data_IF_219720917251
#
_entry.id   IF_219720917251
#
_cell.length_a   1.000
_cell.length_b   1.000
_cell.length_c   1.000
_cell.angle_alpha   90.00
_cell.angle_beta   90.00
_cell.angle_gamma   90.00
#
_symmetry.space_group_name_H-M   'P 1'
#
loop_
_entity.id
_entity.type
_entity.pdbx_description
1 polymer ?
#
# COMPACT_ATOMS: atom_id res chain seq x y z
N UNK A 1 57.18 7.72 18.70
CA UNK A 1 57.35 7.96 16.74
C UNK A 1 58.20 9.08 16.73
N UNK A 2 58.56 9.54 15.57
CA UNK A 2 59.26 10.63 15.23
C UNK A 2 57.72 11.76 14.70
N UNK A 3 58.21 13.23 15.05
CA UNK A 3 57.31 14.16 14.82
C UNK A 3 57.22 14.10 13.02
N UNK A 4 58.27 13.47 12.62
CA UNK A 4 59.00 13.41 11.02
C UNK A 4 57.97 12.20 10.22
N UNK A 5 57.67 11.52 11.26
CA UNK A 5 56.74 10.83 10.41
C UNK A 5 55.56 10.55 10.05
N UNK A 6 55.00 10.77 8.71
CA UNK A 6 53.95 10.56 8.23
C UNK A 6 52.73 9.75 8.18
N UNK A 7 51.27 9.91 8.52
CA UNK A 7 50.04 8.57 8.81
C UNK A 7 49.60 9.21 7.99
N UNK A 8 48.98 7.45 7.01
CA UNK A 8 47.64 7.48 6.58
C UNK A 8 46.65 6.18 7.40
N UNK A 9 45.90 6.59 7.71
CA UNK A 9 45.10 5.72 7.64
C UNK A 9 43.92 5.00 7.34
N UNK A 10 43.76 4.23 6.93
CA UNK A 10 42.90 3.20 6.04
C UNK A 10 41.36 2.75 6.65
N UNK A 11 40.13 3.21 6.25
CA UNK A 11 39.22 2.58 6.65
C UNK A 11 38.37 1.53 5.30
N UNK A 12 38.78 0.83 5.58
CA UNK A 12 38.48 -0.60 4.69
C UNK A 12 37.09 -0.95 5.22
N UNK A 13 35.93 -0.89 5.01
CA UNK A 13 34.44 -0.77 4.71
C UNK A 13 34.00 -1.83 3.39
N UNK A 14 32.13 -2.68 3.69
CA UNK A 14 32.06 -3.22 2.45
C UNK A 14 31.86 -2.42 1.49
N UNK A 15 31.41 -0.88 1.36
CA UNK A 15 31.33 -0.24 0.38
C UNK A 15 32.10 1.02 0.01
N UNK A 16 31.92 1.52 -0.61
CA UNK A 16 32.81 3.17 -0.81
C UNK A 16 32.17 3.42 0.11
N UNK A 17 31.04 4.36 0.59
CA UNK A 17 30.85 5.09 1.82
C UNK A 17 31.23 4.85 3.05
N UNK A 18 31.43 3.40 2.96
CA UNK A 18 31.92 2.80 4.55
C UNK A 18 33.86 2.74 4.36
N UNK A 19 34.09 3.20 3.39
CA UNK A 19 35.85 3.15 3.42
C UNK A 19 36.13 4.73 2.87
N UNK A 20 37.21 5.22 3.92
CA UNK A 20 37.90 6.60 3.32
C UNK A 20 39.61 6.30 3.82
N UNK A 21 40.28 7.33 3.66
CA UNK A 21 41.99 7.43 3.78
C UNK A 21 41.74 8.59 4.79
N UNK A 22 42.47 8.80 5.84
CA UNK A 22 42.16 9.98 6.46
C UNK A 22 43.76 10.17 6.89
N UNK A 23 44.20 11.26 6.56
CA UNK A 23 45.92 12.21 6.43
C UNK A 23 45.98 13.16 5.80
N UNK A 24 47.24 13.69 5.15
CA UNK A 24 48.30 13.08 6.47
C UNK A 24 48.17 13.06 7.75
N UNK A 25 48.47 12.95 9.09
CA UNK A 25 48.77 12.57 10.17
C UNK A 25 50.23 12.87 10.41
N UNK A 26 50.53 13.78 11.52
CA UNK A 26 52.02 13.90 11.94
C UNK A 26 52.19 12.61 13.25
N UNK A 27 53.27 12.28 13.31
CA UNK A 27 53.88 11.24 14.53
C UNK A 27 54.11 12.57 15.88
N UNK A 28 53.80 11.74 16.50
CA UNK A 28 53.93 12.54 18.48
C UNK A 28 54.79 11.91 19.17
N UNK A 29 55.56 12.37 19.77
CA UNK A 29 56.95 11.93 20.62
C UNK A 29 56.34 11.18 21.41
N UNK A 30 54.89 10.74 22.07
CA UNK A 30 54.45 10.44 23.01
C UNK A 30 54.31 8.64 22.52
N UNK A 31 53.97 8.60 20.89
CA UNK A 31 54.34 7.70 20.12
C UNK A 31 52.59 7.39 19.97
N UNK A 32 51.24 8.22 20.42
CA UNK A 32 50.18 7.78 19.81
C UNK A 32 49.71 9.26 19.01
N UNK A 33 49.09 8.61 17.73
CA UNK A 33 47.93 9.58 17.02
C UNK A 33 46.92 9.43 16.84
N UNK A 34 45.73 10.24 17.37
CA UNK A 34 44.22 10.05 17.38
C UNK A 34 43.71 10.81 15.94
N UNK A 35 42.73 10.16 15.66
CA UNK A 35 42.69 9.81 14.41
C UNK A 35 41.09 9.75 14.06
N UNK A 36 40.73 11.29 13.87
CA UNK A 36 38.87 11.22 13.99
C UNK A 36 38.23 10.31 12.26
N UNK A 37 37.65 9.38 12.99
CA UNK A 37 36.69 8.50 11.74
C UNK A 37 35.28 9.47 11.45
N UNK A 38 35.43 10.01 10.06
CA UNK A 38 34.01 10.50 10.36
C UNK A 38 32.52 9.81 10.49
N UNK A 39 31.62 10.31 11.49
CA UNK A 39 30.74 9.44 11.40
C UNK A 39 29.83 8.69 10.31
N UNK A 40 29.60 9.34 9.24
CA UNK A 40 29.27 9.05 8.12
C UNK A 40 29.45 7.61 7.58
N UNK A 41 31.02 7.14 7.67
CA UNK A 41 31.70 6.46 7.16
C UNK A 41 31.80 5.67 8.24
N UNK A 42 31.53 5.35 9.65
CA UNK A 42 30.89 4.50 10.71
C UNK A 42 29.39 3.99 10.13
N UNK A 43 28.56 4.78 10.08
CA UNK A 43 27.29 4.54 10.10
C UNK A 43 27.06 3.88 8.43
N UNK A 44 28.30 4.13 7.24
CA UNK A 44 27.91 3.30 6.32
C UNK A 44 28.62 2.06 6.77
N UNK A 45 29.16 1.43 7.71
CA UNK A 45 29.45 0.03 7.98
C UNK A 45 28.65 -0.78 8.92
N UNK A 46 27.24 0.24 9.34
CA UNK A 46 26.24 -0.71 10.15
C UNK A 46 25.25 -1.16 9.57
N UNK A 47 25.04 -2.54 9.84
CA UNK A 47 23.82 -3.43 9.13
C UNK A 47 22.93 -3.32 10.25
N UNK A 48 21.89 -4.35 9.37
CA UNK A 48 20.66 -4.96 10.30
C UNK A 48 21.19 -6.02 11.31
N UNK A 49 22.31 -6.80 11.03
CA UNK A 49 23.04 -7.95 11.82
C UNK A 49 24.10 -7.65 12.24
N UNK A 50 25.21 -8.03 13.05
CA UNK A 50 26.78 -7.53 12.99
C UNK A 50 27.23 -7.37 11.60
N UNK A 51 28.19 -6.59 11.85
CA UNK A 51 29.14 -6.12 10.60
C UNK A 51 30.87 -6.13 11.21
N UNK A 52 31.36 -5.70 9.50
CA UNK A 52 32.69 -6.26 10.34
C UNK A 52 33.46 -4.69 9.06
N UNK A 53 34.09 -4.03 9.37
CA UNK A 53 35.03 -3.61 8.78
C UNK A 53 36.52 -3.80 9.68
N UNK A 54 37.54 -3.48 8.68
CA UNK A 54 39.05 -3.47 8.62
C UNK A 54 39.53 -1.92 8.80
N UNK A 55 40.13 -1.52 9.43
CA UNK A 55 41.43 -0.19 9.94
C UNK A 55 42.55 -0.69 9.43
N UNK A 56 43.49 -0.18 8.98
CA UNK A 56 44.60 -0.23 8.82
C UNK A 56 45.80 1.22 9.03
N UNK A 57 46.28 1.67 9.33
CA UNK A 57 47.63 2.85 8.93
C UNK A 57 49.12 2.24 8.29
N UNK A 58 49.57 3.21 7.72
CA UNK A 58 50.98 3.56 6.74
C UNK A 58 51.62 4.80 7.62
N UNK A 59 52.96 4.15 7.28
CA UNK A 59 53.98 5.10 8.09
C UNK A 59 55.11 5.59 7.46
N UNK A 60 55.30 6.42 6.94
CA UNK A 60 56.02 6.79 6.12
C UNK A 60 57.49 7.44 7.00
N UNK A 61 58.68 6.74 7.11
CA UNK A 61 59.34 7.41 7.50
C UNK A 61 61.16 7.46 6.71
N UNK A 62 61.05 8.73 6.72
CA UNK A 62 62.80 8.88 5.51
C UNK A 62 62.72 8.34 4.21
N UNK A 63 61.24 8.44 3.86
CA UNK A 63 60.85 8.03 2.18
C UNK A 63 60.76 6.01 2.38
N UNK A 64 60.54 5.51 3.60
CA UNK A 64 59.74 4.25 3.74
C UNK A 64 58.68 4.10 3.81
N UNK A 65 57.53 3.62 3.28
CA UNK A 65 56.69 3.72 3.80
C UNK A 65 56.09 1.67 4.18
N UNK A 66 55.74 1.86 5.68
CA UNK A 66 55.46 0.54 5.96
C UNK A 66 54.01 0.39 6.88
N UNK A 67 53.28 -0.75 6.67
CA UNK A 67 51.76 -0.78 6.66
C UNK A 67 52.29 -1.24 8.45
N UNK A 68 50.91 -1.09 8.81
CA UNK A 68 50.61 -1.41 9.61
C UNK A 68 50.00 -3.10 10.01
N UNK A 69 49.90 -3.69 10.69
CA UNK A 69 48.88 -5.04 10.89
C UNK A 69 46.92 -4.71 10.50
N UNK A 70 46.50 -5.22 10.15
CA UNK A 70 45.19 -5.33 9.87
C UNK A 70 44.53 -5.27 11.17
N UNK A 71 43.41 -3.78 11.55
CA UNK A 71 42.90 -4.37 12.80
C UNK A 71 41.04 -4.49 12.28
N UNK A 72 40.46 -5.53 12.66
CA UNK A 72 38.99 -5.95 12.13
C UNK A 72 38.58 -5.44 13.51
N UNK A 73 37.48 -4.66 12.93
CA UNK A 73 36.62 -3.53 13.92
C UNK A 73 35.05 -4.40 13.79
N UNK A 74 33.98 -4.64 15.01
CA UNK A 74 32.91 -5.47 14.65
C UNK A 74 32.05 -4.13 15.09
N UNK A 75 31.12 -3.85 14.14
CA UNK A 75 29.88 -3.16 15.04
C UNK A 75 28.47 -3.85 15.07
N UNK A 76 28.03 -3.54 15.90
CA UNK A 76 26.95 -4.13 16.22
C UNK A 76 25.50 -3.74 15.08
N UNK A 77 24.54 -3.75 15.26
CA UNK A 77 23.77 -3.28 14.47
C UNK A 77 22.85 -2.48 15.35
N UNK A 78 22.29 -1.35 14.85
CA UNK A 78 21.15 -0.17 15.84
C UNK A 78 20.62 -0.89 16.92
N UNK A 79 20.52 -0.31 18.02
CA UNK A 79 19.61 -1.08 19.24
C UNK A 79 18.17 -0.72 19.10
N UNK A 80 17.44 -1.97 19.56
CA UNK A 80 15.88 -1.36 18.81
C UNK A 80 15.55 0.55 19.62
N UNK A 81 16.09 0.35 20.67
CA UNK A 81 15.66 1.67 21.93
C UNK A 81 16.34 3.05 20.78
N UNK A 82 17.02 2.70 20.16
CA UNK A 82 17.77 4.16 19.14
C UNK A 82 16.54 4.75 18.07
N UNK A 83 16.19 2.85 17.37
CA UNK A 83 15.04 2.65 16.28
C UNK A 83 14.24 3.31 16.82
N UNK A 84 13.60 3.04 18.04
CA UNK A 84 12.05 3.96 18.62
C UNK A 84 11.62 4.85 18.87
N UNK A 85 12.93 5.97 18.46
CA UNK A 85 13.25 6.95 18.63
C UNK A 85 12.62 8.02 17.47
N UNK A 86 12.74 6.63 16.42
CA UNK A 86 12.31 7.29 15.04
C UNK A 86 11.01 7.13 14.87
N UNK A 87 9.48 8.04 14.89
CA UNK A 87 8.44 7.83 14.93
C UNK A 87 8.01 7.81 13.82
N UNK A 88 7.55 6.84 13.53
CA UNK A 88 6.76 6.24 12.15
C UNK A 88 5.09 6.23 12.04
N UNK A 89 4.25 7.04 12.10
CA UNK A 89 2.82 6.39 12.13
C UNK A 89 1.65 7.17 10.64
N UNK A 90 0.34 6.93 10.88
CA UNK A 90 -0.39 7.33 10.43
C UNK A 90 -0.64 8.47 11.43
N UNK A 91 -1.14 9.59 10.57
CA UNK A 91 -1.49 10.59 11.80
C UNK A 91 -2.72 10.89 12.59
N UNK A 92 -3.61 9.77 11.37
CA UNK A 92 -5.18 9.76 11.29
C UNK A 92 -5.29 8.47 12.40
N UNK A 93 -4.59 7.95 12.53
CA UNK A 93 -4.81 6.63 13.84
C UNK A 93 -5.13 7.53 15.20
N UNK A 94 -5.92 6.74 15.68
CA UNK A 94 -6.55 6.89 16.85
C UNK A 94 -4.88 6.83 18.07
N UNK A 95 -5.07 6.84 19.37
CA UNK A 95 -3.90 6.17 20.60
C UNK A 95 -3.72 4.99 20.74
N UNK A 96 -4.96 4.08 20.65
CA UNK A 96 -5.17 2.56 20.30
C UNK A 96 -4.77 1.93 19.06
N UNK A 97 -4.90 3.15 17.94
CA UNK A 97 -4.06 2.32 16.75
C UNK A 97 -4.98 1.90 15.77
N UNK A 98 -5.61 2.60 15.55
CA UNK A 98 -7.27 2.34 14.97
C UNK A 98 -7.42 3.34 13.77
N UNK A 99 -7.92 3.37 12.33
CA UNK A 99 -7.78 3.74 11.79
C UNK A 99 -9.52 3.70 11.16
N UNK A 100 -10.47 4.35 11.85
CA UNK A 100 -11.76 4.88 11.02
C UNK A 100 -11.98 5.63 9.65
N UNK A 101 -11.48 4.31 9.08
CA UNK A 101 -11.65 4.84 7.37
C UNK A 101 -13.02 5.46 7.33
N UNK A 102 -14.29 5.50 8.13
CA UNK A 102 -15.41 6.15 7.71
C UNK A 102 -15.71 7.48 8.29
N UNK A 103 -14.75 8.22 9.11
CA UNK A 103 -14.47 9.63 9.69
C UNK A 103 -12.99 9.74 9.04
N UNK A 104 -12.74 9.46 8.36
CA UNK A 104 -11.64 10.43 7.43
C UNK A 104 -12.12 11.54 6.96
N UNK A 105 -11.75 12.66 7.43
CA UNK A 105 -11.70 13.82 6.64
C UNK A 105 -11.10 14.10 5.09
N UNK A 106 -10.76 13.04 4.78
CA UNK A 106 -10.06 12.98 3.48
C UNK A 106 -9.11 12.08 3.31
N UNK A 107 -7.91 11.85 2.80
CA UNK A 107 -6.83 11.18 2.73
C UNK A 107 -6.33 11.59 4.04
N UNK A 108 -5.11 9.83 4.49
CA UNK A 108 -4.41 9.90 5.52
C UNK A 108 -2.92 10.66 4.89
N UNK A 109 -1.94 11.25 6.43
CA UNK A 109 -0.87 11.06 5.69
C UNK A 109 -0.07 9.76 6.92
N UNK A 110 1.13 9.73 6.31
CA UNK A 110 1.55 8.73 6.61
C UNK A 110 3.17 9.93 7.36
N UNK A 111 3.42 9.26 8.04
CA UNK A 111 4.83 10.63 9.15
C UNK A 111 6.30 9.61 9.23
N UNK A 112 7.08 10.29 9.04
CA UNK A 112 8.62 9.83 9.49
C UNK A 112 9.24 10.86 10.10
N UNK A 113 9.73 10.63 11.26
CA UNK A 113 10.91 11.87 12.10
C UNK A 113 11.85 11.62 11.60
N UNK A 114 13.27 12.00 12.16
CA UNK A 114 14.62 12.10 11.39
C UNK A 114 14.91 10.61 12.47
N UNK A 115 16.02 10.30 12.22
CA UNK A 115 16.55 9.29 12.77
C UNK A 115 18.41 9.18 12.97
N UNK A 116 18.93 8.13 13.38
CA UNK A 116 20.13 8.24 13.74
C UNK A 116 20.83 8.08 12.39
N UNK A 117 22.07 9.06 12.42
CA UNK A 117 23.01 9.06 11.19
C UNK A 117 22.14 9.36 9.92
N UNK A 118 21.22 9.99 10.18
CA UNK A 118 20.35 10.56 8.68
C UNK A 118 21.24 11.86 8.32
N UNK A 119 21.01 11.76 6.78
CA UNK A 119 21.81 12.87 6.31
C UNK A 119 20.85 12.58 4.64
N UNK A 120 21.26 13.82 3.96
CA UNK A 120 20.86 14.05 2.09
C UNK A 120 21.17 12.85 1.82
N UNK A 121 20.54 11.96 0.68
CA UNK A 121 20.75 11.35 -0.55
C UNK A 121 20.97 9.92 0.68
N UNK A 122 20.38 9.28 1.94
CA UNK A 122 20.28 8.22 1.95
C UNK A 122 18.95 7.51 1.14
N UNK A 123 18.87 6.41 0.50
CA UNK A 123 17.93 5.84 -0.01
C UNK A 123 16.71 5.67 1.30
N UNK A 124 15.58 5.57 1.25
CA UNK A 124 14.48 4.95 2.38
C UNK A 124 13.79 4.11 1.64
N UNK A 125 12.99 3.75 2.26
CA UNK A 125 11.37 2.90 1.53
C UNK A 125 10.34 3.05 2.94
N UNK A 126 9.26 2.82 2.46
CA UNK A 126 7.76 2.82 3.35
C UNK A 126 6.93 2.38 2.50
N UNK A 127 6.77 1.62 3.48
CA UNK A 127 5.55 0.39 2.83
C UNK A 127 4.08 0.29 3.63
N UNK A 128 2.88 0.38 2.70
CA UNK A 128 2.01 -0.24 3.81
C UNK A 128 1.46 -1.29 3.23
N UNK A 129 1.61 -3.22 3.91
CA UNK A 129 0.82 -3.85 4.48
C UNK A 129 -0.68 -4.08 4.53
N UNK A 130 -1.18 -4.04 3.94
CA UNK A 130 -2.86 -4.29 3.84
C UNK A 130 -3.45 -5.78 3.75
N UNK A 131 -4.77 -5.80 3.92
CA UNK A 131 -5.32 -7.38 3.45
C UNK A 131 -6.64 -6.32 3.69
N UNK A 132 -7.23 -7.15 2.52
CA UNK A 132 -8.68 -6.78 2.12
C UNK A 132 -9.37 -8.07 2.23
N UNK A 133 -11.35 -7.65 2.33
CA UNK A 133 -12.11 -8.45 3.34
C UNK A 133 -11.74 -9.67 2.86
N UNK A 134 -11.72 -10.01 1.53
CA UNK A 134 -11.82 -11.22 1.22
C UNK A 134 -10.14 -11.99 1.66
N UNK A 135 -9.41 -11.70 2.28
CA UNK A 135 -8.15 -12.15 3.09
C UNK A 135 -6.97 -12.07 1.91
N UNK A 136 -7.33 -11.31 0.59
CA UNK A 136 -5.37 -11.22 -0.63
C UNK A 136 -5.13 -9.97 0.33
N UNK A 137 -3.87 -10.07 0.07
CA UNK A 137 -2.72 -8.57 0.35
C UNK A 137 -3.13 -7.61 -0.68
N UNK A 138 -3.40 -6.60 -0.25
CA UNK A 138 -2.95 -5.49 -1.18
C UNK A 138 -1.84 -4.41 -0.56
N UNK A 139 -1.11 -4.46 -0.69
CA UNK A 139 -0.03 -3.92 -0.47
C UNK A 139 0.39 -2.62 -1.27
N UNK A 140 1.09 -1.66 -0.71
CA UNK A 140 0.98 -0.06 -1.46
C UNK A 140 2.38 0.54 -0.92
N UNK A 141 3.55 0.46 -2.30
CA UNK A 141 4.72 1.75 -2.04
C UNK A 141 4.52 2.93 -1.71
N UNK A 142 4.84 3.55 -0.50
CA UNK A 142 4.61 5.34 -0.29
C UNK A 142 5.99 5.90 -0.80
N UNK A 143 7.04 5.43 -0.49
CA UNK A 143 8.44 5.53 -1.42
C UNK A 143 9.12 4.57 -1.45
N UNK A 144 9.62 4.23 -2.82
CA UNK A 144 10.86 3.32 -3.20
C UNK A 144 12.37 3.74 -3.25
N UNK A 145 12.95 3.55 -2.25
CA UNK A 145 14.46 4.32 -2.37
C UNK A 145 15.59 3.15 -3.37
N UNK A 146 14.92 2.26 -4.37
CA UNK A 146 15.30 1.81 -5.29
C UNK A 146 15.35 2.12 -6.60
N UNK A 147 14.43 3.48 -6.32
CA UNK A 147 14.37 4.59 -7.45
C UNK A 147 14.92 5.78 -7.12
N UNK A 148 14.17 6.65 -6.84
CA UNK A 148 14.07 8.15 -6.26
C UNK A 148 14.01 8.67 -5.15
N UNK A 149 13.46 7.76 -4.34
CA UNK A 149 13.18 8.29 -2.53
C UNK A 149 14.21 8.00 -1.72
N UNK A 150 14.94 9.48 -1.66
CA UNK A 150 16.03 9.72 -0.05
C UNK A 150 15.95 10.89 0.50
N UNK A 151 16.26 10.48 1.62
CA UNK A 151 16.54 11.90 2.63
C UNK A 151 16.87 13.33 1.74
N UNK A 152 15.73 13.87 1.84
CA UNK A 152 16.03 15.47 1.41
C UNK A 152 16.37 16.12 2.68
N UNK A 153 17.17 17.63 2.31
CA UNK A 153 17.30 18.85 3.40
C UNK A 153 15.82 19.21 4.30
N UNK A 154 14.93 19.26 3.56
CA UNK A 154 13.59 19.68 3.84
C UNK A 154 12.92 18.89 5.28
N UNK A 155 13.32 17.30 5.22
CA UNK A 155 13.13 16.33 6.37
C UNK A 155 13.88 16.71 7.29
N UNK A 156 15.55 16.96 7.21
CA UNK A 156 16.08 17.40 8.15
C UNK A 156 15.66 18.34 8.74
N UNK A 157 15.57 19.73 8.42
CA UNK A 157 14.87 20.80 8.93
C UNK A 157 14.01 21.21 9.70
N UNK A 158 13.17 20.40 9.09
CA UNK A 158 11.71 20.55 9.78
C UNK A 158 11.39 19.05 10.74
N UNK A 159 12.02 18.02 10.95
CA UNK A 159 12.08 17.30 11.71
C UNK A 159 10.99 16.25 11.35
N UNK A 160 10.56 16.53 10.36
CA UNK A 160 9.70 15.00 9.33
C UNK A 160 9.76 15.15 8.22
N UNK A 161 9.18 14.10 7.62
CA UNK A 161 8.85 13.96 6.35
C UNK A 161 6.97 13.11 6.03
N UNK A 162 5.89 13.58 4.95
CA UNK A 162 4.86 13.35 5.10
C UNK A 162 4.86 12.94 3.57
N UNK A 163 4.19 11.43 3.83
CA UNK A 163 3.26 10.80 2.28
C UNK A 163 1.67 10.80 2.38
N UNK A 164 1.31 10.95 1.76
CA UNK A 164 -0.10 10.95 1.43
C UNK A 164 -0.42 9.37 1.11
N UNK A 165 -1.42 9.43 1.90
CA UNK A 165 -2.23 7.76 2.12
C UNK A 165 -3.41 8.14 1.69
N UNK A 166 -3.76 7.56 0.08
CA UNK A 166 -5.18 7.99 -0.28
C UNK A 166 -6.05 6.84 0.42
N UNK A 167 -7.08 7.85 0.76
CA UNK A 167 -8.63 7.44 1.42
C UNK A 167 -9.23 6.29 0.61
N UNK A 168 -9.16 6.05 -1.03
CA UNK A 168 -9.44 5.11 -1.94
C UNK A 168 -8.56 3.79 -1.22
N UNK A 169 -7.68 3.75 -0.96
CA UNK A 169 -6.50 2.23 -0.76
C UNK A 169 -7.22 1.93 0.57
N UNK A 170 -7.68 3.45 1.54
CA UNK A 170 -7.73 2.32 2.98
C UNK A 170 -8.85 1.91 2.89
N UNK A 171 -10.12 2.26 1.94
CA UNK A 171 -11.51 1.24 1.76
C UNK A 171 -11.04 0.63 0.90
N UNK A 172 -10.09 -0.08 0.78
CA UNK A 172 -10.19 -0.98 -0.21
C UNK A 172 -9.32 -2.34 0.42
N UNK A 173 -9.24 -2.08 2.07
CA UNK A 173 -8.38 -3.07 3.27
C UNK A 173 -10.09 -3.49 3.98
N UNK A 174 -10.15 -4.58 4.49
CA UNK A 174 -10.94 -5.18 5.26
C UNK A 174 -11.23 -4.44 6.35
N UNK A 175 -12.37 -4.14 6.60
CA UNK A 175 -12.78 -3.94 8.40
C UNK A 175 -12.21 -4.97 9.29
N UNK A 176 -11.76 -4.55 10.33
CA UNK A 176 -11.00 -4.98 11.65
C UNK A 176 -9.64 -5.83 10.89
N UNK A 177 -9.30 -5.58 9.72
CA UNK A 177 -8.05 -6.19 9.30
C UNK A 177 -6.65 -5.20 9.53
N UNK A 178 -5.62 -5.76 9.68
CA UNK A 178 -4.05 -4.87 9.87
C UNK A 178 -3.82 -4.61 9.08
N UNK A 179 -3.51 -3.05 8.99
CA UNK A 179 -2.53 -2.58 8.52
C UNK A 179 -1.28 -2.29 8.63
N UNK A 180 0.10 -2.79 8.05
CA UNK A 180 1.63 -2.53 8.78
C UNK A 180 2.01 -1.61 8.05
N UNK A 181 2.42 -0.38 8.60
CA UNK A 181 3.66 0.85 8.12
C UNK A 181 4.96 0.37 8.49
N UNK A 182 5.84 -0.04 7.31
CA UNK A 182 7.14 -0.36 7.40
C UNK A 182 8.37 0.82 6.89
N UNK A 183 9.32 1.19 7.58
CA UNK A 183 10.39 2.21 7.47
C UNK A 183 11.41 1.34 6.87
N UNK A 184 12.19 1.82 6.00
CA UNK A 184 13.21 0.98 6.06
C UNK A 184 14.50 2.23 5.41
N UNK A 185 15.61 2.30 5.80
CA UNK A 185 16.88 3.52 5.08
C UNK A 185 18.16 2.71 5.04
N UNK A 186 18.84 3.25 4.02
CA UNK A 186 20.25 2.38 3.32
C UNK A 186 21.19 3.36 4.24
N UNK A 187 21.59 3.77 5.14
CA UNK A 187 22.88 4.27 5.66
C UNK A 187 24.10 4.25 5.40
N UNK A 188 24.54 3.74 4.55
CA UNK A 188 25.68 3.69 3.55
C UNK A 188 25.23 4.17 1.98
N UNK A 189 24.28 4.60 1.92
CA UNK A 189 23.59 5.10 0.84
C UNK A 189 23.34 4.35 -0.59
N UNK A 190 23.68 3.34 -0.34
CA UNK A 190 23.26 2.75 -1.39
C UNK A 190 21.60 2.27 -1.81
N UNK A 191 21.48 2.16 -3.16
CA UNK A 191 19.91 1.69 -3.68
C UNK A 191 19.57 0.34 -3.33
N UNK A 192 20.17 -0.30 -2.56
CA UNK A 192 19.22 -1.54 -2.31
C UNK A 192 19.06 -2.10 -0.97
N UNK A 193 17.79 -2.45 -1.15
CA UNK A 193 16.65 -2.14 0.08
C UNK A 193 17.52 -3.71 0.93
N UNK A 194 18.12 -4.47 0.46
CA UNK A 194 18.60 -5.79 1.38
C UNK A 194 19.96 -5.51 2.12
N UNK A 195 20.55 -4.22 2.10
CA UNK A 195 21.22 -2.95 2.55
C UNK A 195 20.72 -2.42 3.89
N UNK A 196 19.47 -1.48 3.85
CA UNK A 196 18.96 -0.86 4.58
C UNK A 196 18.27 -1.26 5.76
N UNK A 197 18.90 -0.71 6.82
CA UNK A 197 18.16 -0.63 8.49
C UNK A 197 17.01 -0.41 8.48
N UNK A 198 16.31 -1.63 8.89
CA UNK A 198 14.67 -2.15 9.00
C UNK A 198 14.35 -1.51 10.21
N UNK A 199 13.24 -0.58 10.47
CA UNK A 199 12.84 0.27 11.72
C UNK A 199 11.49 -0.55 12.02
N UNK A 200 11.27 -0.90 13.38
CA UNK A 200 10.03 -1.05 14.17
C UNK A 200 9.07 -0.64 13.35
N UNK A 201 8.15 -1.65 12.87
CA UNK A 201 6.52 -1.11 12.18
C UNK A 201 5.93 -0.94 13.31
N UNK A 202 4.89 -0.03 12.72
CA UNK A 202 3.60 0.59 12.97
C UNK A 202 2.59 -0.29 12.95
N UNK A 203 1.90 -0.97 13.56
CA UNK A 203 0.44 -2.14 13.40
C UNK A 203 -1.01 -0.99 13.87
N UNK A 204 -1.94 -1.44 12.76
CA UNK A 204 -3.00 -0.25 13.16
C UNK A 204 -4.15 -1.54 12.58
N UNK A 205 -5.48 -1.23 13.56
CA UNK A 205 -6.39 -1.74 12.96
C UNK A 205 -7.59 -1.46 12.34
N UNK A 206 -7.56 -1.73 10.91
CA UNK A 206 -8.67 -0.72 10.16
C UNK A 206 -10.33 -0.83 10.59
N UNK A 207 -10.92 0.16 10.33
CA UNK A 207 -12.27 0.19 11.19
C UNK A 207 -13.16 0.82 10.01
N UNK A 208 -13.87 -0.20 9.09
CA UNK A 208 -15.05 0.30 8.14
C UNK A 208 -16.43 -0.38 8.77
N UNK A 209 -17.76 0.23 8.48
CA UNK A 209 -18.48 -0.47 8.72
C UNK A 209 -19.49 -0.02 7.64
N UNK A 210 -19.33 0.56 6.92
CA UNK A 210 -19.56 0.59 5.04
C UNK A 210 -19.42 -0.32 4.41
N UNK A 211 -20.84 -0.41 3.96
CA UNK A 211 -20.86 -1.74 2.87
C UNK A 211 -19.39 -1.41 1.75
N UNK A 212 -18.63 -2.84 1.28
CA UNK A 212 -18.42 -3.02 0.37
C UNK A 212 -18.14 -4.24 -0.25
N UNK A 213 -19.52 -4.70 -0.99
CA UNK A 213 -19.44 -5.89 -1.34
C UNK A 213 -19.54 -5.98 -3.46
N UNK A 214 -18.47 -6.74 -3.77
CA UNK A 214 -18.17 -6.80 -4.90
C UNK A 214 -18.34 -8.45 -4.79
N UNK A 215 -18.61 -8.50 -6.39
CA UNK A 215 -18.66 -9.82 -7.04
C UNK A 215 -18.51 -10.03 -8.65
N UNK A 216 -17.49 -11.20 -8.80
CA UNK A 216 -16.95 -11.49 -10.00
C UNK A 216 -17.10 -12.81 -10.34
N UNK A 217 -17.92 -13.24 -9.46
CA UNK A 217 -18.54 -14.52 -9.71
C UNK A 217 -17.42 -15.79 -10.22
N UNK A 218 -16.02 -15.28 -9.97
CA UNK A 218 -14.84 -16.30 -10.05
C UNK A 218 -15.26 -17.61 -8.97
N UNK A 219 -14.44 -18.38 -9.25
CA UNK A 219 -14.67 -19.81 -8.51
C UNK A 219 -15.96 -20.33 -7.86
N UNK A 220 -16.66 -20.43 -8.79
CA UNK A 220 -18.02 -20.60 -8.83
C UNK A 220 -19.48 -20.12 -7.28
N UNK A 221 -18.24 -18.57 -7.25
CA UNK A 221 -18.98 -17.84 -5.65
C UNK A 221 -20.12 -16.37 -6.06
N UNK A 222 -21.48 -17.46 -6.02
CA UNK A 222 -22.32 -16.30 -5.83
C UNK A 222 -22.14 -14.98 -5.16
N UNK A 223 -21.52 -14.86 -3.86
CA UNK A 223 -21.58 -13.89 -2.85
C UNK A 223 -22.97 -13.66 -2.50
N UNK A 224 -23.75 -14.73 -2.43
CA UNK A 224 -24.91 -15.29 -1.51
C UNK A 224 -26.07 -14.40 -2.55
N UNK A 225 -26.05 -13.90 -3.60
CA UNK A 225 -26.89 -13.59 -4.97
C UNK A 225 -27.65 -14.52 -4.91
N UNK A 226 -28.91 -14.15 -4.98
CA UNK A 226 -29.98 -15.10 -5.64
C UNK A 226 -30.91 -14.78 -7.25
N UNK A 227 -30.62 -15.89 -7.66
CA UNK A 227 -31.45 -15.69 -8.90
C UNK A 227 -33.23 -15.99 -8.74
N UNK A 228 -33.68 -14.92 -9.73
CA UNK A 228 -35.25 -14.84 -9.55
C UNK A 228 -35.60 -15.90 -10.11
N UNK A 229 -34.73 -16.48 -11.22
CA UNK A 229 -35.44 -17.45 -12.07
C UNK A 229 -34.23 -18.90 -11.73
N UNK A 230 -35.09 -19.93 -12.03
CA UNK A 230 -34.38 -21.18 -12.14
C UNK A 230 -32.87 -21.61 -13.26
N UNK A 231 -33.53 -21.01 -14.39
CA UNK A 231 -32.68 -21.32 -15.53
C UNK A 231 -31.65 -19.88 -15.28
N UNK A 232 -30.86 -20.09 -14.80
CA UNK A 232 -29.34 -19.52 -14.46
C UNK A 232 -28.17 -19.82 -13.62
N UNK A 233 -27.08 -19.34 -13.75
CA UNK A 233 -25.97 -19.93 -13.49
C UNK A 233 -24.89 -19.26 -13.84
N UNK A 234 -23.67 -19.72 -12.81
CA UNK A 234 -22.03 -19.31 -13.81
C UNK A 234 -22.13 -19.95 -14.60
N UNK A 235 -21.32 -18.95 -15.73
CA UNK A 235 -20.69 -19.50 -16.63
C UNK A 235 -19.38 -18.53 -16.84
N UNK A 236 -18.12 -19.74 -17.91
CA UNK A 236 -16.89 -19.29 -18.03
C UNK A 236 -16.74 -18.57 -19.82
N UNK A 237 -16.36 -17.66 -19.82
CA UNK A 237 -15.67 -17.38 -20.96
C UNK A 237 -14.30 -18.29 -21.57
N UNK A 238 -13.98 -18.46 -22.77
CA UNK A 238 -12.32 -18.83 -23.22
C UNK A 238 -11.45 -18.13 -21.98
N UNK A 239 -11.20 -16.56 -22.15
CA UNK A 239 -10.44 -15.95 -21.85
C UNK A 239 -10.77 -16.25 -20.41
N UNK A 240 -11.22 -16.89 -19.57
CA UNK A 240 -10.81 -17.18 -18.13
C UNK A 240 -12.09 -15.91 -17.22
N UNK A 241 -12.90 -15.62 -17.96
CA UNK A 241 -13.94 -14.23 -17.01
C UNK A 241 -15.28 -15.60 -17.11
N UNK A 242 -15.97 -15.05 -15.62
CA UNK A 242 -17.06 -16.14 -14.86
C UNK A 242 -17.76 -14.74 -14.79
N UNK A 243 -19.01 -15.22 -15.28
CA UNK A 243 -20.30 -14.03 -15.23
C UNK A 243 -21.51 -14.99 -15.00
N UNK A 244 -22.51 -14.52 -14.57
CA UNK A 244 -23.70 -14.73 -14.27
C UNK A 244 -24.37 -14.91 -16.01
N UNK A 245 -25.16 -15.71 -15.87
CA UNK A 245 -26.05 -15.99 -17.09
C UNK A 245 -27.28 -16.54 -16.59
N UNK A 246 -27.98 -15.72 -17.68
CA UNK A 246 -29.57 -16.35 -17.27
C UNK A 246 -30.60 -16.34 -18.58
N UNK A 247 -31.39 -17.10 -18.47
CA UNK A 247 -32.08 -17.25 -19.90
C UNK A 247 -33.34 -17.97 -19.32
N UNK A 248 -34.52 -16.93 -19.04
CA UNK A 248 -35.42 -16.47 -18.44
C UNK A 248 -36.57 -16.97 -19.74
N UNK A 249 -37.64 -17.67 -19.53
CA UNK A 249 -38.63 -17.49 -20.58
C UNK A 249 -39.28 -16.62 -21.00
N UNK A 250 -39.81 -16.57 -22.37
CA UNK A 250 -40.70 -15.54 -23.14
C UNK A 250 -41.23 -14.24 -22.26
N UNK A 251 -41.02 -13.35 -21.97
CA UNK A 251 -41.14 -12.59 -21.34
C UNK A 251 -41.34 -11.93 -20.03
N UNK A 252 -40.04 -13.12 -19.61
CA UNK A 252 -40.06 -12.82 -18.36
C UNK A 252 -38.39 -12.26 -18.28
N UNK A 253 -38.44 -11.01 -17.62
CA UNK A 253 -37.44 -10.18 -16.84
C UNK A 253 -36.11 -11.12 -16.53
N UNK A 254 -34.89 -10.65 -15.93
CA UNK A 254 -33.74 -11.53 -14.93
C UNK A 254 -33.77 -10.45 -13.78
N UNK A 255 -33.24 -11.20 -12.35
CA UNK A 255 -32.79 -10.53 -11.60
C UNK A 255 -32.29 -11.38 -10.99
N UNK A 256 -30.83 -10.79 -10.59
CA UNK A 256 -30.21 -10.70 -9.24
C UNK A 256 -30.53 -10.59 -7.84
N UNK A 257 -30.55 -10.97 -7.14
CA UNK A 257 -31.29 -9.78 -5.51
C UNK A 257 -30.50 -10.76 -4.89
N UNK A 258 -30.30 -9.65 -3.30
CA UNK A 258 -29.89 -10.08 -2.16
C UNK A 258 -30.36 -8.92 -1.04
N UNK A 259 -30.03 -9.53 0.46
CA UNK A 259 -30.24 -8.50 1.43
C UNK A 259 -29.30 -7.84 2.10
N UNK A 260 -28.93 -6.88 1.59
CA UNK A 260 -28.00 -5.87 2.70
C UNK A 260 -28.45 -5.72 3.90
N UNK A 261 -27.21 -5.68 4.65
CA UNK A 261 -27.65 -5.22 6.03
C UNK A 261 -26.53 -4.62 6.74
N UNK A 262 -27.00 -3.26 6.30
CA UNK A 262 -26.31 -2.06 6.63
C UNK A 262 -25.74 -1.70 8.20
N UNK A 263 -24.65 -1.34 8.88
CA UNK A 263 -24.48 -1.05 10.28
C UNK A 263 -24.73 0.84 10.37
N UNK A 264 -24.49 1.27 9.22
CA UNK A 264 -24.51 2.56 9.13
C UNK A 264 -25.61 3.11 8.14
N UNK A 265 -26.12 4.90 7.88
CA UNK A 265 -26.60 5.50 6.98
C UNK A 265 -25.14 5.72 5.94
N UNK A 266 -25.67 5.69 5.09
CA UNK A 266 -24.77 6.20 3.85
C UNK A 266 -25.27 6.30 2.40
N UNK A 267 -24.27 6.89 1.26
CA UNK A 267 -24.77 7.20 0.32
C UNK A 267 -24.01 6.03 -0.84
N UNK A 268 -25.17 5.08 -1.36
CA UNK A 268 -24.65 4.01 -1.86
C UNK A 268 -24.22 4.42 -3.75
N UNK A 269 -23.15 3.58 -4.37
CA UNK A 269 -22.62 3.60 -5.50
C UNK A 269 -22.55 2.30 -6.03
N UNK A 270 -23.55 2.39 -7.26
CA UNK A 270 -23.66 0.60 -8.00
C UNK A 270 -22.27 0.82 -9.23
N UNK A 271 -21.46 -0.50 -9.58
CA UNK A 271 -21.09 -0.41 -10.41
C UNK A 271 -21.38 -2.25 -10.95
N UNK A 272 -21.67 -2.14 -11.87
CA UNK A 272 -22.01 -3.90 -12.96
C UNK A 272 -21.18 -3.50 -14.02
N UNK A 273 -21.19 -5.17 -14.86
CA UNK A 273 -21.17 -5.38 -16.67
C UNK A 273 -21.91 -6.01 -16.79
N UNK A 274 -22.74 -5.41 -17.67
CA UNK A 274 -23.82 -6.57 -18.42
C UNK A 274 -23.75 -6.83 -20.11
N UNK A 275 -23.92 -8.22 -20.44
CA UNK A 275 -23.73 -7.98 -21.76
C UNK A 275 -25.65 -8.72 -22.35
N UNK A 276 -26.54 -8.51 -23.16
CA UNK A 276 -27.23 -8.95 -23.66
C UNK A 276 -27.61 -9.39 -25.10
N UNK A 277 -28.06 -10.31 -25.27
CA UNK A 277 -28.19 -10.76 -27.06
C UNK A 277 -29.22 -10.32 -27.87
N UNK A 278 -30.32 -9.73 -26.96
CA UNK A 278 -31.46 -8.85 -27.94
C UNK A 278 -32.06 -8.34 -27.49
N UNK A 279 -32.94 -7.14 -28.40
CA UNK A 279 -33.47 -6.20 -27.60
C UNK A 279 -35.37 -6.58 -27.59
N UNK A 280 -35.64 -6.29 -26.47
CA UNK A 280 -37.13 -6.01 -26.77
C UNK A 280 -38.06 -6.00 -28.05
N UNK A 281 -39.33 -6.89 -27.90
CA UNK A 281 -39.84 -6.86 -29.69
C UNK A 281 -41.29 -6.31 -29.71
N UNK A 282 -41.47 -5.86 -28.18
CA UNK A 282 -43.21 -5.78 -28.18
C UNK A 282 -43.27 -4.40 -26.95
N UNK A 283 -43.45 -3.45 -27.35
CA UNK A 283 -43.91 -2.49 -26.64
C UNK A 283 -43.10 -1.40 -25.48
N UNK A 284 -41.87 -1.67 -25.52
CA UNK A 284 -40.93 -0.97 -24.72
C UNK A 284 -39.41 -1.01 -25.15
N UNK A 285 -38.52 -0.67 -24.91
CA UNK A 285 -37.12 -1.17 -24.78
C UNK A 285 -36.74 -1.82 -23.05
N UNK A 286 -35.68 -2.91 -24.26
CA UNK A 286 -35.53 -3.69 -22.62
C UNK A 286 -34.38 -2.62 -22.07
N UNK A 287 -34.22 -2.51 -20.72
CA UNK A 287 -33.36 -1.65 -19.98
C UNK A 287 -32.63 -2.81 -19.10
N UNK A 288 -31.66 -1.97 -18.47
CA UNK A 288 -31.36 -2.33 -16.99
C UNK A 288 -31.90 -1.16 -16.07
N UNK A 289 -31.45 -2.07 -15.11
CA UNK A 289 -32.57 -1.56 -13.47
C UNK A 289 -31.38 -2.41 -12.17
N UNK A 290 -31.18 -1.15 -11.41
CA UNK A 290 -30.80 -0.93 -10.25
C UNK A 290 -31.81 -0.88 -8.98
N UNK A 291 -32.36 -1.74 -7.97
CA UNK A 291 -32.59 -1.25 -6.93
C UNK A 291 -32.23 -1.50 -5.68
N UNK A 292 -31.87 -0.39 -4.92
CA UNK A 292 -31.82 -0.56 -3.48
C UNK A 292 -32.56 0.20 -2.71
N UNK A 293 -33.14 -1.13 -1.78
CA UNK A 293 -34.34 -0.84 -0.90
C UNK A 293 -35.36 0.56 -1.83
N UNK A 294 -35.63 1.76 -1.35
CA UNK A 294 -35.84 2.86 -1.90
C UNK A 294 -35.08 3.68 -3.27
N UNK A 295 -34.19 3.57 -3.43
CA UNK A 295 -33.30 4.27 -4.25
C UNK A 295 -33.53 3.46 -5.70
N UNK A 296 -33.73 3.58 -7.21
CA UNK A 296 -33.91 2.90 -8.46
C UNK A 296 -33.15 3.47 -9.10
N UNK A 297 -32.53 3.07 -10.42
CA UNK A 297 -32.00 3.28 -11.57
C UNK A 297 -32.27 2.65 -12.49
N UNK A 298 -32.63 3.10 -13.93
CA UNK A 298 -32.49 2.26 -14.98
C UNK A 298 -32.18 3.16 -16.29
N UNK A 299 -31.74 2.25 -17.11
CA UNK A 299 -30.73 2.59 -18.19
C UNK A 299 -31.38 1.66 -19.42
N UNK A 300 -31.73 2.23 -20.52
CA UNK A 300 -32.36 1.50 -21.66
C UNK A 300 -30.92 0.77 -22.20
N UNK A 301 -31.00 -0.29 -22.73
CA UNK A 301 -30.08 -0.86 -23.52
C UNK A 301 -29.26 -0.37 -24.87
N UNK A 302 -27.95 0.17 -24.78
CA UNK A 302 -27.79 0.92 -25.93
C UNK A 302 -27.36 0.05 -27.44
N UNK A 303 -26.86 -1.04 -26.54
CA UNK A 303 -26.30 -2.11 -27.79
C UNK A 303 -26.22 -3.35 -27.21
N UNK A 304 -26.29 -4.36 -28.28
CA UNK A 304 -26.55 -6.00 -27.94
C UNK A 304 -25.17 -6.60 -28.12
N UNK A 305 -24.99 -7.99 -27.52
CA UNK A 305 -23.76 -9.11 -27.95
C UNK A 305 -22.34 -8.62 -27.54
N UNK A 306 -22.29 -7.31 -26.54
CA UNK A 306 -21.33 -6.54 -26.33
C UNK A 306 -20.95 -6.14 -24.75
N UNK A 307 -20.18 -6.26 -23.70
CA UNK A 307 -20.17 -5.68 -23.04
C UNK A 307 -20.35 -4.26 -22.02
N UNK A 308 -21.38 -4.21 -21.34
CA UNK A 308 -21.17 -3.05 -21.38
C UNK A 308 -21.20 -2.66 -19.70
N UNK A 309 -20.64 -1.49 -19.23
CA UNK A 309 -20.33 -1.25 -17.65
C UNK A 309 -21.46 -0.05 -17.40
N UNK A 310 -22.20 0.00 -16.09
CA UNK A 310 -22.19 1.01 -15.14
C UNK A 310 -21.82 0.96 -13.89
N UNK A 311 -22.27 2.66 -13.82
CA UNK A 311 -20.89 2.62 -13.08
C UNK A 311 -22.39 4.38 -12.39
N UNK A 312 -22.66 3.98 -11.40
CA UNK A 312 -23.68 5.02 -10.67
C UNK A 312 -23.70 5.67 -9.15
N UNK A 313 -23.94 7.16 -8.79
CA UNK A 313 -24.91 6.99 -7.38
C UNK A 313 -25.76 7.12 -7.36
N UNK A 314 -26.34 6.22 -6.50
CA UNK A 314 -27.96 6.32 -6.23
C UNK A 314 -28.08 6.98 -5.35
N UNK A 315 -27.62 7.46 -4.04
CA UNK A 315 -28.71 8.03 -3.24
C UNK A 315 -27.91 8.01 -2.17
N UNK A 316 -28.63 8.36 -1.04
CA UNK A 316 -29.31 8.14 0.29
C UNK A 316 -29.64 7.14 1.13
N UNK A 317 -29.08 5.81 1.68
CA UNK A 317 -30.01 4.92 2.34
C UNK A 317 -29.62 5.02 4.25
N UNK A 318 -31.06 5.17 5.01
CA UNK A 318 -30.62 5.69 6.56
C UNK A 318 -30.69 4.34 7.11
N UNK A 319 -29.74 3.51 7.02
CA UNK A 319 -28.51 2.37 7.41
C UNK A 319 -29.88 1.25 8.12
N UNK A 320 -30.75 1.21 7.23
CA UNK A 320 -31.47 -0.21 7.69
C UNK A 320 -31.73 -1.68 6.62
N UNK A 321 -31.97 -2.73 6.99
CA UNK A 321 -31.47 -3.72 5.98
C UNK A 321 -32.72 -3.26 4.46
N UNK A 322 -32.11 -3.62 3.57
CA UNK A 322 -32.82 -3.37 2.19
C UNK A 322 -32.48 -4.77 0.77
N UNK A 323 -33.18 -4.97 0.00
CA UNK A 323 -33.21 -5.47 -0.90
C UNK A 323 -32.23 -4.86 -1.77
N UNK A 324 -31.03 -5.25 -2.10
CA UNK A 324 -30.50 -5.02 -3.32
C UNK A 324 -30.95 -5.88 -4.18
N UNK A 325 -31.30 -5.04 -5.75
CA UNK A 325 -31.16 -5.82 -6.92
C UNK A 325 -31.05 -5.07 -8.15
N UNK A 326 -29.75 -6.20 -9.12
CA UNK A 326 -29.54 -5.76 -10.52
C UNK A 326 -30.28 -6.33 -11.49
N UNK A 327 -31.05 -5.93 -12.58
CA UNK A 327 -31.71 -6.28 -13.30
C UNK A 327 -32.15 -6.01 -14.73
N UNK A 328 -32.44 -7.23 -15.73
CA UNK A 328 -32.86 -6.63 -17.27
C UNK A 328 -34.58 -7.08 -16.96
N UNK A 329 -34.82 -5.25 -17.66
CA UNK A 329 -36.37 -5.44 -17.79
C UNK A 329 -37.02 -5.28 -18.87
N UNK A 330 -37.92 -5.89 -19.30
CA UNK A 330 -38.61 -5.79 -20.47
C UNK A 330 -37.66 -6.71 -22.21
N UNK A 331 -37.55 -7.69 -21.40
CA UNK A 331 -36.86 -8.99 -23.07
C UNK A 331 -37.65 -9.50 -23.87
N UNK A 332 -37.44 -10.18 -25.07
CA UNK A 332 -38.33 -10.99 -25.57
C UNK A 332 -38.12 -12.29 -25.86
N UNK A 333 -39.06 -12.83 -26.07
CA UNK A 333 -39.08 -13.93 -26.50
C UNK A 333 -37.63 -14.25 -27.08
N UNK A 334 -37.15 -15.41 -26.14
CA UNK A 334 -35.35 -16.03 -25.93
C UNK A 334 -34.74 -14.98 -26.09
N UNK A 335 -33.32 -14.93 -24.54
CA UNK A 335 -32.74 -14.41 -24.58
C UNK A 335 -31.58 -15.02 -23.55
N UNK A 336 -30.50 -14.24 -23.87
CA UNK A 336 -29.32 -14.74 -22.78
C UNK A 336 -28.95 -13.06 -21.93
N UNK A 337 -29.09 -13.19 -20.91
CA UNK A 337 -28.71 -11.92 -20.14
C UNK A 337 -27.79 -12.32 -19.13
N UNK A 338 -26.19 -11.54 -18.97
CA UNK A 338 -25.26 -11.85 -18.50
C UNK A 338 -24.85 -11.01 -18.02
N UNK A 339 -24.37 -11.24 -16.11
CA UNK A 339 -24.17 -10.16 -15.41
C UNK A 339 -22.63 -10.30 -14.66
N UNK A 340 -22.14 -9.57 -14.57
CA UNK A 340 -20.57 -9.72 -13.97
C UNK A 340 -20.13 -8.32 -13.32
N UNK A 341 -18.77 -8.54 -12.30
CA UNK A 341 -18.36 -7.69 -11.57
C UNK A 341 -19.38 -6.46 -11.05
N UNK A 342 -20.41 -7.06 -10.24
CA UNK A 342 -21.56 -6.05 -9.35
C UNK A 342 -20.58 -5.88 -7.92
N UNK A 343 -20.53 -4.80 -8.03
CA UNK A 343 -19.82 -3.87 -6.77
C UNK A 343 -20.67 -2.91 -6.20
N UNK A 344 -21.45 -3.22 -5.09
CA UNK A 344 -22.01 -2.02 -4.04
C UNK A 344 -20.99 -1.34 -2.92
N UNK A 345 -20.89 -0.10 -3.10
CA UNK A 345 -20.69 1.01 -2.78
C UNK A 345 -20.87 1.88 -1.72
N UNK A 346 -20.94 1.45 -0.49
CA UNK A 346 -21.65 2.75 0.71
C UNK A 346 -20.24 3.69 1.20
N UNK A 347 -20.40 5.05 1.04
CA UNK A 347 -20.30 6.16 1.66
C UNK A 347 -20.70 6.22 2.74
N UNK A 348 -19.92 7.30 3.88
CA UNK A 348 -20.64 8.29 4.68
C UNK A 348 -21.09 9.42 3.92
N UNK A 349 -21.85 9.98 5.16
CA UNK A 349 -22.22 11.48 4.65
C UNK A 349 -20.86 12.40 4.03
N UNK A 350 -21.08 13.28 2.83
CA UNK A 350 -19.99 14.04 2.26
C UNK A 350 -19.80 15.05 4.09
N UNK A 351 -19.06 14.75 5.05
CA UNK A 351 -18.77 16.05 5.83
C UNK A 351 -18.71 17.23 4.91
N UNK A 352 -19.37 18.38 4.97
CA UNK A 352 -19.09 19.56 4.16
C UNK A 352 -18.38 20.12 5.34
N UNK A 353 -17.32 20.38 4.45
CA UNK A 353 -15.79 20.95 4.85
C UNK A 353 -15.64 22.43 5.28
#
# INVERSE_FOLDING_TARGET
MYSSDILFVEVLGSTAAGSTVIGPKYGETDGTVIVDVPASVIAANIGNTSTQFTIRYTVTRGGETRPSVPLTVSLESLPLAELKKTVIRIDQASANGVIDVDALPGNATARVTTFAFMRPGLPVWLYLYGVRADGTPHNLTLMNGSDRAEVDAAWISQGYHLETVLSNYLRDLGNRSQLTLQFKAALNGVRDELQAIEFPPTRYTLQSVMIKECTTFNDNYMNYWLSEWPDAGIRRESNGNYFWQSTPGTGSGVSLYKVLTPAAAGYYRVSFRYRINKFAAIGAPTFVEIHLGTLKWTQNVPQINTWLSVNVALGYLPGKPFEASVSVRNPTTGGVYDIDDICITQMPYPTVM
#
